data_IF_664960249417
#
_entry.id   IF_664960249417
#
_cell.length_a   1.000
_cell.length_b   1.000
_cell.length_c   1.000
_cell.angle_alpha   90.00
_cell.angle_beta   90.00
_cell.angle_gamma   90.00
#
_symmetry.space_group_name_H-M   'P 1'
#
loop_
_entity.id
_entity.type
_entity.pdbx_description
1 polymer ?
#
# COMPACT_ATOMS: atom_id res chain seq x y z
N UNK A 1 -12.20 -2.41 -16.40
CA UNK A 1 -12.51 -2.51 -15.27
C UNK A 1 -10.84 -3.02 -14.79
N UNK A 2 -10.80 -2.39 -13.51
CA UNK A 2 -9.77 -2.26 -13.04
C UNK A 2 -9.17 -3.47 -12.18
N UNK A 3 -8.17 -4.68 -12.95
CA UNK A 3 -8.10 -5.76 -11.89
C UNK A 3 -7.42 -5.67 -10.77
N UNK A 4 -7.71 -5.06 -9.90
CA UNK A 4 -7.46 -4.88 -8.62
C UNK A 4 -6.72 -6.31 -7.70
N UNK A 5 -5.96 -6.34 -7.60
CA UNK A 5 -4.93 -7.89 -7.35
C UNK A 5 -5.40 -8.05 -5.78
N UNK A 6 -5.85 -9.11 -5.18
CA UNK A 6 -5.71 -9.76 -3.75
C UNK A 6 -4.69 -8.63 -3.01
N UNK A 7 -3.47 -8.30 -2.80
CA UNK A 7 -2.93 -7.10 -2.31
C UNK A 7 -3.77 -5.85 -2.46
N UNK A 8 -4.28 -5.60 -3.40
CA UNK A 8 -4.83 -4.45 -3.40
C UNK A 8 -5.74 -3.99 -2.95
N UNK A 9 -6.72 -5.14 -2.64
CA UNK A 9 -8.12 -5.39 -2.01
C UNK A 9 -7.84 -5.31 -0.62
N UNK A 10 -6.55 -6.24 0.03
CA UNK A 10 -6.17 -6.22 1.19
C UNK A 10 -5.71 -5.00 1.62
N UNK A 11 -5.15 -3.82 1.10
CA UNK A 11 -4.54 -2.72 1.62
C UNK A 11 -5.88 -2.07 1.98
N UNK A 12 -6.97 -1.96 0.84
CA UNK A 12 -8.14 -1.40 0.78
C UNK A 12 -8.71 -1.50 1.90
N UNK A 13 -9.23 -3.11 2.30
CA UNK A 13 -9.30 -3.82 3.83
C UNK A 13 -8.78 -3.18 4.90
N UNK A 14 -7.73 -2.95 5.01
CA UNK A 14 -7.08 -2.51 6.04
C UNK A 14 -7.29 -1.08 6.45
N UNK A 15 -7.12 -0.26 5.21
CA UNK A 15 -7.44 1.08 5.23
C UNK A 15 -8.82 1.61 5.68
N UNK A 16 -9.56 0.54 5.49
CA UNK A 16 -11.13 1.01 6.11
C UNK A 16 -11.36 0.71 7.68
N UNK A 17 -10.37 -0.65 7.77
CA UNK A 17 -10.62 -1.40 9.23
C UNK A 17 -9.65 -0.26 10.15
N UNK A 18 -8.60 0.58 9.77
CA UNK A 18 -7.96 1.60 10.43
C UNK A 18 -8.73 3.13 10.32
N UNK A 19 -9.45 3.18 9.48
CA UNK A 19 -10.37 4.67 9.56
C UNK A 19 -9.32 5.52 8.78
N UNK A 20 -8.17 5.29 7.87
CA UNK A 20 -7.61 5.77 7.17
C UNK A 20 -7.52 5.94 6.17
N UNK A 21 -7.38 7.48 5.45
CA UNK A 21 -7.74 7.36 3.92
C UNK A 21 -6.30 6.88 3.34
N UNK A 22 -6.23 6.70 1.76
CA UNK A 22 -4.94 6.06 1.34
C UNK A 22 -3.80 7.03 0.83
N UNK A 23 -4.33 8.27 1.27
CA UNK A 23 -3.44 9.59 1.46
C UNK A 23 -2.04 9.63 2.65
N UNK A 24 -2.83 8.98 3.80
CA UNK A 24 -2.45 8.72 5.07
C UNK A 24 -1.56 7.91 4.54
N UNK A 25 -1.44 6.65 4.52
CA UNK A 25 -0.93 5.27 3.97
C UNK A 25 0.75 5.83 2.60
N UNK A 26 -0.25 6.57 1.98
CA UNK A 26 1.35 7.35 1.13
C UNK A 26 2.24 8.12 1.91
N UNK A 27 1.62 8.63 2.94
CA UNK A 27 2.43 9.52 3.72
C UNK A 27 3.40 8.91 4.66
N UNK A 28 2.99 7.61 5.43
CA UNK A 28 3.61 6.55 5.79
C UNK A 28 4.65 5.56 5.40
N UNK A 29 4.44 5.62 4.06
CA UNK A 29 5.15 4.63 3.48
C UNK A 29 6.21 5.81 2.69
N UNK A 30 6.15 6.87 2.69
CA UNK A 30 7.34 8.01 2.29
C UNK A 30 8.41 8.55 3.44
N UNK A 31 7.22 8.60 4.69
CA UNK A 31 8.00 8.46 5.91
C UNK A 31 9.07 7.65 6.40
N UNK A 32 8.52 5.84 6.12
CA UNK A 32 9.41 4.99 6.72
C UNK A 32 10.28 4.43 5.47
N UNK A 33 10.18 4.78 4.32
CA UNK A 33 10.96 4.54 3.36
C UNK A 33 12.10 5.14 2.43
N UNK A 34 11.62 6.32 2.77
CA UNK A 34 12.76 7.91 2.51
C UNK A 34 12.25 8.22 0.76
N UNK A 35 11.49 7.03 0.43
CA UNK A 35 11.27 7.15 -1.26
C UNK A 35 9.79 8.12 -1.55
N UNK A 36 10.04 8.45 -2.75
CA UNK A 36 8.84 8.96 -3.42
C UNK A 36 7.97 8.04 -3.73
N UNK A 37 6.46 8.06 -3.16
CA UNK A 37 5.86 7.22 -3.12
C UNK A 37 4.19 8.14 -3.23
N UNK A 38 3.11 7.94 -4.47
CA UNK A 38 1.97 8.82 -4.94
C UNK A 38 0.96 7.98 -4.60
N UNK A 39 -0.03 8.59 -5.22
CA UNK A 39 -1.44 7.33 -5.81
C UNK A 39 -1.28 7.22 -6.73
N UNK A 40 -0.54 7.47 -7.59
CA UNK A 40 -0.38 6.65 -8.92
C UNK A 40 0.46 5.66 -8.67
N UNK A 41 1.43 5.25 -7.77
CA UNK A 41 2.62 4.84 -7.58
C UNK A 41 1.65 3.27 -6.42
N UNK A 42 0.54 4.11 -5.76
CA UNK A 42 -0.17 3.19 -4.90
C UNK A 42 -1.20 2.36 -5.83
N UNK A 43 -1.32 2.78 -7.09
CA UNK A 43 -2.30 2.36 -7.98
C UNK A 43 -2.01 1.14 -8.47
N UNK A 44 -0.44 1.50 -9.20
CA UNK A 44 0.69 0.39 -9.60
C UNK A 44 0.59 -0.87 -9.03
N UNK A 45 1.29 -0.37 -7.56
CA UNK A 45 0.56 -1.44 -6.81
C UNK A 45 0.02 -2.66 -6.48
N UNK A 46 -1.31 -1.93 -6.42
CA UNK A 46 -2.61 -1.92 -6.34
C UNK A 46 -3.25 -3.64 -7.32
N UNK A 47 -2.58 -2.83 -8.57
CA UNK A 47 -3.19 -3.78 -9.81
C UNK A 47 -1.65 -4.75 -10.02
N UNK A 48 -0.77 -4.83 -9.31
CA UNK A 48 0.35 -5.88 -9.71
C UNK A 48 1.07 -5.18 -10.53
N UNK A 49 1.10 -4.21 -11.33
CA UNK A 49 2.02 -3.41 -12.30
C UNK A 49 3.36 -2.87 -11.46
N UNK A 50 3.03 -3.04 -10.52
CA UNK A 50 5.04 -2.58 -9.80
C UNK A 50 4.54 -3.40 -8.38
N UNK A 51 5.72 -3.65 -8.43
CA UNK A 51 6.39 -4.40 -6.70
C UNK A 51 7.60 -5.02 -6.26
N UNK A 52 7.63 -3.36 -5.86
CA UNK A 52 8.97 -2.59 -5.48
C UNK A 52 9.48 -2.98 -4.17
N UNK A 53 9.99 -4.07 -3.92
CA UNK A 53 10.19 -4.92 -2.49
C UNK A 53 9.92 -3.98 -1.36
N UNK A 54 10.64 -2.89 -1.14
CA UNK A 54 11.07 -1.84 -0.20
C UNK A 54 9.75 -1.46 0.14
N UNK A 55 8.73 -0.79 -1.03
CA UNK A 55 7.44 -0.12 -0.67
C UNK A 55 6.62 -1.56 -0.16
N UNK A 56 6.57 -2.59 -1.08
CA UNK A 56 5.49 -3.61 -0.31
C UNK A 56 5.62 -3.95 0.64
N UNK A 57 6.94 -3.86 1.72
CA UNK A 57 7.78 -4.04 2.74
C UNK A 57 6.51 -3.23 3.75
N UNK A 58 7.26 -1.86 3.61
CA UNK A 58 6.54 -0.97 4.37
C UNK A 58 4.82 -0.74 4.27
N UNK A 59 4.39 -1.24 3.19
CA UNK A 59 2.81 -1.01 3.53
C UNK A 59 2.79 -2.36 4.09
N UNK A 60 3.00 -3.52 3.80
CA UNK A 60 2.95 -4.56 5.10
C UNK A 60 2.98 -4.03 6.60
N UNK A 61 4.40 -3.75 6.72
CA UNK A 61 4.49 -3.50 8.14
C UNK A 61 3.56 -2.61 8.46
N UNK A 62 3.40 -1.17 7.62
CA UNK A 62 2.35 -0.35 8.15
C UNK A 62 0.91 -0.62 8.41
N UNK A 63 0.51 -1.33 7.57
CA UNK A 63 -1.08 -1.98 7.71
C UNK A 63 -0.94 -3.29 8.68
N UNK A 64 -0.41 -3.63 9.26
CA UNK A 64 0.27 -4.83 10.50
C UNK A 64 -0.33 -5.73 9.50
N UNK A 65 0.29 -5.72 8.10
CA UNK A 65 0.41 -7.80 7.21
C UNK A 65 1.00 -8.40 7.52
N UNK A 66 1.62 -8.70 8.54
CA UNK A 66 2.96 -9.26 9.20
C UNK A 66 2.27 -10.79 9.30
N UNK A 67 2.50 -11.80 8.38
CA UNK A 67 2.58 -12.90 8.13
C UNK A 67 3.06 -13.54 9.08
N UNK A 68 1.77 -14.18 10.19
CA UNK A 68 2.26 -15.02 10.99
C UNK A 68 2.41 -16.15 10.65
#
# INVERSE_FOLDING_TARGET
>A
MASTTEFGKTIEKKLIDLERPQNWLIEQVRAQTGLYFDSSYLYKIKTGKLATPKIVRAIREILGLEEA
#
